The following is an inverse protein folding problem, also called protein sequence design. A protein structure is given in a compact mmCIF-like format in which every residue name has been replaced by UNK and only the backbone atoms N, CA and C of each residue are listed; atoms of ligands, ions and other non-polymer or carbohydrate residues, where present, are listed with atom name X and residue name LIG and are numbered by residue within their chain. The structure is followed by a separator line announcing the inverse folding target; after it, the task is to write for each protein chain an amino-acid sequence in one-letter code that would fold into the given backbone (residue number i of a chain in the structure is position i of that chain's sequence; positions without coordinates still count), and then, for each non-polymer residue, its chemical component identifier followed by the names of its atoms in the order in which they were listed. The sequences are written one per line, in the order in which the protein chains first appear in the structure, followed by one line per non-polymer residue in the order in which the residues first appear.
data_IF_311650189903
#
_entry.id   IF_311650189903
#
_cell.length_a   1.000
_cell.length_b   1.000
_cell.length_c   1.000
_cell.angle_alpha   90.00
_cell.angle_beta   90.00
_cell.angle_gamma   90.00
#
_symmetry.space_group_name_H-M   'P 1'
#
loop_
_entity.id
_entity.type
_entity.pdbx_description
1 polymer ?
#
# COMPACT_ATOMS: atom_id res chain seq x y z
N UNK A 1 21.04 -18.26 17.11
CA UNK A 1 19.91 -17.25 16.84
C UNK A 1 19.74 -16.14 17.31
N UNK A 2 20.10 -15.17 16.25
CA UNK A 2 19.47 -13.83 16.91
C UNK A 2 18.22 -13.71 16.77
N UNK A 3 16.97 -13.78 18.07
CA UNK A 3 16.04 -13.43 17.67
C UNK A 3 16.01 -11.65 17.62
N UNK A 4 16.13 -11.04 16.52
CA UNK A 4 15.72 -9.61 16.29
C UNK A 4 13.88 -10.18 16.98
N UNK A 5 13.89 -8.55 18.11
CA UNK A 5 12.82 -8.93 18.90
C UNK A 5 11.73 -8.87 17.67
N UNK A 6 10.75 -9.85 18.21
CA UNK A 6 9.22 -10.19 17.78
C UNK A 6 8.38 -8.55 17.18
N UNK A 7 8.23 -7.49 18.06
CA UNK A 7 8.13 -6.23 18.37
C UNK A 7 8.11 -5.51 17.69
N UNK A 8 10.03 -5.95 16.87
CA UNK A 8 10.15 -4.38 16.23
C UNK A 8 9.84 -5.02 14.75
N UNK A 9 9.56 -6.18 14.41
CA UNK A 9 8.77 -7.07 13.11
C UNK A 9 7.27 -6.56 13.13
N UNK A 10 6.62 -6.82 13.66
CA UNK A 10 5.09 -6.32 14.20
C UNK A 10 5.27 -4.75 14.13
N UNK A 11 5.55 -3.91 14.91
CA UNK A 11 5.79 -2.44 14.67
C UNK A 11 6.07 -1.99 13.76
N UNK A 12 7.08 -2.88 12.92
CA UNK A 12 7.03 -2.40 11.13
C UNK A 12 6.49 -3.00 9.78
N UNK A 13 5.82 -3.94 10.28
CA UNK A 13 4.95 -4.21 9.15
C UNK A 13 3.95 -3.34 9.46
N UNK A 14 3.45 -3.09 10.56
CA UNK A 14 2.21 -2.60 10.78
C UNK A 14 2.31 -0.98 10.16
N UNK A 15 3.76 -0.04 10.46
CA UNK A 15 4.25 1.06 9.95
C UNK A 15 4.56 0.87 8.50
N UNK A 16 4.37 -0.21 7.77
CA UNK A 16 4.29 -0.08 6.41
C UNK A 16 2.96 -0.47 5.44
N UNK A 17 2.25 -0.92 6.22
CA UNK A 17 0.86 -1.02 5.91
C UNK A 17 -0.07 0.13 5.86
N UNK A 18 -0.06 0.83 7.19
CA UNK A 18 -0.20 2.02 6.93
C UNK A 18 0.32 3.21 6.40
N UNK A 19 1.72 2.61 5.87
CA UNK A 19 2.39 4.40 5.44
C UNK A 19 1.71 4.00 3.70
N UNK A 20 1.97 2.51 3.43
CA UNK A 20 0.97 1.72 2.07
C UNK A 20 0.01 2.22 1.89
N UNK A 21 -0.93 2.19 2.79
CA UNK A 21 -2.25 2.80 2.91
C UNK A 21 -2.02 4.47 2.30
N UNK A 22 -1.65 5.08 3.04
CA UNK A 22 -1.94 6.67 3.22
C UNK A 22 -0.93 6.97 1.88
N UNK A 23 0.07 6.23 1.30
CA UNK A 23 0.29 6.84 -0.44
C UNK A 23 -0.86 6.51 -1.33
N UNK A 24 -1.50 5.55 -0.87
CA UNK A 24 -2.82 5.07 -2.15
C UNK A 24 -3.52 5.90 -1.87
N UNK A 25 -4.14 7.02 -0.69
CA UNK A 25 -5.11 7.98 -0.25
C UNK A 25 -4.24 9.15 -0.92
N UNK A 26 -3.33 9.43 -0.67
CA UNK A 26 -2.38 10.81 -1.47
C UNK A 26 -2.41 10.69 -2.79
N UNK A 27 -2.29 9.52 -2.95
CA UNK A 27 -2.23 9.33 -4.64
C UNK A 27 -3.35 9.57 -5.28
N UNK A 28 -4.10 8.78 -4.86
CA UNK A 28 -5.50 9.12 -5.49
C UNK A 28 -6.33 10.61 -5.28
N UNK A 29 -5.76 11.06 -4.06
CA UNK A 29 -6.22 12.67 -4.04
C UNK A 29 -5.32 13.62 -4.99
N UNK A 30 -4.19 13.21 -5.05
CA UNK A 30 -3.50 13.86 -6.16
C UNK A 30 -4.27 14.41 -7.29
N UNK A 31 -3.90 15.59 -8.08
CA UNK A 31 -4.52 16.02 -8.80
C UNK A 31 -3.55 17.34 -10.14
N UNK A 32 -4.13 17.51 -11.28
CA UNK A 32 -4.52 17.08 -12.28
C UNK A 32 -4.15 15.38 -12.24
N UNK A 33 -4.86 14.26 -12.58
CA UNK A 33 -5.36 13.24 -13.32
C UNK A 33 -5.80 12.74 -14.95
N UNK A 34 -5.60 13.49 -15.65
CA UNK A 34 -6.16 13.39 -17.08
C UNK A 34 -7.01 11.50 -17.10
N UNK A 35 -8.20 11.79 -17.53
CA UNK A 35 -8.58 10.19 -17.20
C UNK A 35 -8.81 9.38 -16.57
N UNK A 36 -8.20 9.53 -15.17
CA UNK A 36 -8.61 9.10 -14.31
C UNK A 36 -8.85 9.70 -12.95
N UNK A 37 -9.80 8.61 -12.14
CA UNK A 37 -10.32 9.47 -10.81
C UNK A 37 -9.03 10.30 -9.97
N UNK A 38 -9.63 11.46 -9.73
CA UNK A 38 -8.72 11.90 -8.58
C UNK A 38 -9.35 13.28 -7.63
N UNK A 39 -9.09 14.02 -7.01
CA UNK A 39 -9.55 15.27 -6.16
C UNK A 39 -10.49 16.12 -7.26
N UNK A 40 -10.92 15.91 -8.09
CA UNK A 40 -11.30 16.75 -9.05
C UNK A 40 -12.70 15.86 -9.78
N UNK A 41 -12.60 15.06 -9.49
CA UNK A 41 -13.74 13.89 -10.52
C UNK A 41 -13.35 12.65 -10.38
N UNK A 42 -13.83 12.00 -11.18
CA UNK A 42 -13.86 10.47 -11.85
C UNK A 42 -13.09 10.46 -12.65
N UNK A 43 -12.91 11.21 -13.28
CA UNK A 43 -12.35 11.00 -14.31
C UNK A 43 -12.91 10.39 -15.95
N UNK A 44 -12.51 9.42 -16.72
CA UNK A 44 -13.31 8.81 -17.72
C UNK A 44 -13.98 7.49 -16.79
N UNK A 45 -14.14 7.28 -15.64
CA UNK A 45 -14.61 6.10 -15.26
C UNK A 45 -16.50 6.30 -14.48
N UNK A 46 -16.87 5.25 -15.56
CA UNK A 46 -18.52 5.30 -14.55
C UNK A 46 -18.28 4.30 -13.40
N UNK A 47 -17.98 3.85 -12.59
CA UNK A 47 -17.83 2.41 -12.00
C UNK A 47 -16.70 3.11 -11.06
N UNK A 48 -15.99 3.88 -10.88
CA UNK A 48 -15.04 4.12 -9.40
C UNK A 48 -14.98 5.73 -9.59
N UNK A 49 -14.60 6.03 -7.89
CA UNK A 49 -15.19 7.24 -7.39
C UNK A 49 -13.90 7.48 -6.61
N UNK A 50 -13.23 8.56 -6.24
CA UNK A 50 -12.48 9.07 -5.02
C UNK A 50 -12.73 8.29 -3.76
N UNK A 51 -14.05 7.99 -3.21
CA UNK A 51 -14.35 7.83 -2.27
C UNK A 51 -14.31 6.33 -2.30
N UNK A 52 -14.42 5.46 -3.08
CA UNK A 52 -14.49 4.19 -3.39
C UNK A 52 -12.43 3.85 -3.49
N UNK A 53 -11.83 4.84 -4.05
CA UNK A 53 -10.65 4.42 -3.94
C UNK A 53 -9.58 4.30 -2.63
N UNK A 54 -10.45 5.65 -2.10
CA UNK A 54 -10.03 5.92 -0.60
C UNK A 54 -10.73 4.69 0.49
N UNK A 55 -11.59 3.76 0.53
CA UNK A 55 -12.43 2.77 0.83
C UNK A 55 -11.70 1.47 0.82
N UNK A 56 -11.39 1.12 -0.61
CA UNK A 56 -10.16 -0.13 -1.14
C UNK A 56 -8.74 0.29 -0.92
N UNK A 57 -8.58 1.31 -0.39
CA UNK A 57 -7.10 1.83 0.42
C UNK A 57 -6.86 0.94 1.32
N UNK A 58 -8.14 1.54 2.32
CA UNK A 58 -8.28 1.07 3.56
C UNK A 58 -8.36 -0.18 3.93
N UNK A 59 -9.07 -0.98 3.10
CA UNK A 59 -9.54 -2.40 3.21
C UNK A 59 -8.35 -3.39 2.95
N UNK A 60 -7.13 -2.77 2.03
CA UNK A 60 -5.80 -3.32 1.86
C UNK A 60 -5.20 -3.07 2.82
N UNK A 61 -5.20 -2.70 4.15
CA UNK A 61 -4.03 -1.86 5.09
C UNK A 61 -3.88 -3.73 5.97
N UNK A 62 -4.99 -4.57 6.24
CA UNK A 62 -4.56 -5.79 6.84
C UNK A 62 -3.54 -7.06 5.67
N UNK A 63 -3.92 -6.52 4.46
CA UNK A 63 -2.95 -7.21 3.50
C UNK A 63 -1.34 -6.40 3.21
N UNK A 64 -1.51 -5.00 3.28
CA UNK A 64 -0.14 -4.64 3.45
C UNK A 64 0.88 -5.32 4.40
N UNK A 65 -0.38 -5.31 5.76
CA UNK A 65 0.86 -6.06 7.05
C UNK A 65 1.04 -7.44 7.00
N UNK A 66 0.57 -8.15 6.34
CA UNK A 66 0.54 -9.86 6.44
C UNK A 66 1.52 -9.34 5.05
N UNK A 67 1.84 -9.01 4.15
CA UNK A 67 2.69 -8.67 3.23
C UNK A 67 3.80 -8.21 3.70
N UNK A 68 4.47 -7.21 4.92
CA UNK A 68 5.21 -6.55 5.64
C UNK A 68 5.89 -8.28 5.94
N UNK A 69 4.99 -8.39 6.83
CA UNK A 69 5.03 -9.63 8.08
C UNK A 69 5.80 -10.78 7.19
N UNK A 70 5.62 -11.14 6.35
CA UNK A 70 6.06 -12.19 5.21
C UNK A 70 7.53 -12.24 4.47
N UNK A 71 7.81 -10.90 4.19
CA UNK A 71 8.58 -9.97 3.74
C UNK A 71 9.45 -10.11 4.40
N UNK A 72 9.94 -9.58 5.93
CA UNK A 72 10.78 -9.85 6.73
C UNK A 72 11.12 -10.89 7.31
N UNK A 73 10.47 -12.40 6.83
CA UNK A 73 11.05 -13.54 7.03
C UNK A 73 12.11 -13.74 6.17
N UNK A 74 11.97 -13.02 4.97
CA UNK A 74 12.50 -13.74 3.89
C UNK A 74 13.89 -12.98 3.02
N UNK A 75 14.57 -13.10 3.26
CA UNK A 75 16.04 -12.36 2.37
C UNK A 75 15.30 -12.53 1.08
N UNK A 76 15.73 -10.47 0.38
CA UNK A 76 15.25 -10.28 -0.38
C UNK A 76 15.87 -11.31 -1.09
N UNK A 77 15.20 -11.81 -2.49
CA UNK A 77 16.15 -12.55 -3.21
C UNK A 77 16.14 -11.72 -5.00
N UNK A 78 17.71 -11.13 -5.01
CA UNK A 78 18.14 -10.37 -5.82
C UNK A 78 18.63 -10.89 -7.09
N UNK A 79 18.47 -12.25 -6.97
CA UNK A 79 18.21 -12.83 -8.46
C UNK A 79 17.02 -12.98 -9.26
N UNK A 80 15.67 -12.43 -8.76
CA UNK A 80 14.10 -11.95 -9.68
C UNK A 80 14.67 -10.78 -9.89
N UNK A 81 15.64 -9.59 -9.75
CA UNK A 81 15.74 -8.42 -10.76
C UNK A 81 16.46 -8.28 -11.45
N UNK A 82 16.83 -9.22 -12.52
CA UNK A 82 17.04 -9.31 -13.77
C UNK A 82 16.45 -9.57 -14.99
N UNK A 83 16.24 -9.14 -15.83
CA UNK A 83 15.90 -9.23 -17.13
C UNK A 83 16.00 -7.91 -17.95
#
# INVERSE_FOLDING_TARGET
MKLLPQIQVEGGAEWLARTATQCLIDEARLSPKPGLVDSRGNGAHHDLSLALMERSAHRLTPTFQALAQQSLQRPADMARRQT
#
